data_IF_799757563051
#
_entry.id   IF_799757563051
#
_cell.length_a   1.000
_cell.length_b   1.000
_cell.length_c   1.000
_cell.angle_alpha   90.00
_cell.angle_beta   90.00
_cell.angle_gamma   90.00
#
_symmetry.space_group_name_H-M   'P 1'
#
loop_
_entity.id
_entity.type
_entity.pdbx_description
1 polymer ?
#
# COMPACT_ATOMS: atom_id res chain seq x y z
N UNK A 1 -90.26 8.80 -134.92
CA UNK A 1 -91.11 9.30 -134.30
C UNK A 1 -91.02 8.77 -133.08
N UNK A 2 -90.32 8.15 -132.55
CA UNK A 2 -89.91 7.71 -131.59
C UNK A 2 -89.03 8.20 -130.31
N UNK A 3 -88.25 9.21 -130.86
CA UNK A 3 -87.08 9.99 -129.64
C UNK A 3 -87.86 11.43 -128.72
N UNK A 4 -89.06 11.84 -129.74
CA UNK A 4 -89.07 13.07 -129.27
C UNK A 4 -90.53 12.95 -127.68
N UNK A 5 -91.47 11.50 -128.29
CA UNK A 5 -92.13 10.96 -127.10
C UNK A 5 -91.62 10.48 -126.13
N UNK A 6 -90.22 9.91 -126.22
CA UNK A 6 -89.30 9.17 -125.14
C UNK A 6 -89.25 10.39 -124.13
N UNK A 7 -88.41 11.55 -124.73
CA UNK A 7 -88.36 12.82 -124.12
C UNK A 7 -89.30 13.48 -123.41
N UNK A 8 -90.39 13.42 -123.89
CA UNK A 8 -91.23 13.98 -123.11
C UNK A 8 -92.26 13.27 -121.84
N UNK A 9 -92.11 11.42 -121.98
CA UNK A 9 -92.41 10.89 -121.06
C UNK A 9 -91.69 11.06 -119.63
N UNK A 10 -90.16 10.72 -119.80
CA UNK A 10 -89.42 10.95 -118.99
C UNK A 10 -89.44 12.41 -118.75
N UNK A 11 -89.32 13.32 -119.09
CA UNK A 11 -89.48 14.43 -118.65
C UNK A 11 -90.40 14.54 -117.69
N UNK A 12 -91.77 14.30 -118.06
CA UNK A 12 -92.97 14.19 -117.36
C UNK A 12 -92.56 13.59 -115.96
N UNK A 13 -92.32 12.58 -115.98
CA UNK A 13 -92.48 11.43 -115.07
C UNK A 13 -90.89 11.70 -113.83
N UNK A 14 -90.41 12.31 -114.64
CA UNK A 14 -89.42 13.04 -113.68
C UNK A 14 -89.75 14.41 -113.10
N UNK A 15 -90.74 15.06 -113.80
CA UNK A 15 -91.52 16.11 -113.31
C UNK A 15 -92.96 15.51 -112.19
N UNK A 16 -93.16 14.28 -112.32
CA UNK A 16 -94.39 13.87 -111.42
C UNK A 16 -93.78 13.47 -110.19
N UNK A 17 -92.66 12.66 -110.47
CA UNK A 17 -91.22 12.33 -108.65
C UNK A 17 -91.17 13.21 -108.17
N UNK A 18 -90.32 14.68 -109.00
CA UNK A 18 -90.31 15.54 -108.24
C UNK A 18 -91.12 16.38 -107.62
N UNK A 19 -92.38 16.67 -107.97
CA UNK A 19 -93.77 16.87 -107.46
C UNK A 19 -94.04 16.13 -106.44
N UNK A 20 -93.75 14.62 -106.65
CA UNK A 20 -94.14 13.96 -104.99
C UNK A 20 -93.31 14.24 -104.27
N UNK A 21 -91.62 14.06 -104.40
CA UNK A 21 -90.75 14.46 -103.51
C UNK A 21 -90.82 15.72 -102.66
N UNK A 22 -91.34 16.83 -103.61
CA UNK A 22 -91.93 18.49 -102.80
C UNK A 22 -92.92 18.43 -101.86
N UNK A 23 -93.78 17.10 -102.04
CA UNK A 23 -95.53 17.26 -101.35
C UNK A 23 -95.03 16.71 -100.02
N UNK A 24 -93.65 15.71 -99.82
CA UNK A 24 -93.56 14.79 -98.91
C UNK A 24 -92.63 15.39 -97.26
N UNK A 25 -91.82 16.71 -98.06
CA UNK A 25 -91.15 17.48 -97.13
C UNK A 25 -91.50 18.98 -96.33
N UNK A 26 -93.23 19.13 -96.93
CA UNK A 26 -93.71 20.31 -96.12
C UNK A 26 -94.63 19.64 -95.15
N UNK A 27 -94.20 18.29 -94.43
CA UNK A 27 -95.41 17.26 -93.74
C UNK A 27 -94.10 17.33 -92.36
N UNK A 28 -93.09 17.31 -92.29
CA UNK A 28 -92.39 17.58 -90.77
C UNK A 28 -91.37 18.02 -90.61
N UNK A 29 -92.36 19.35 -89.51
CA UNK A 29 -91.80 20.31 -89.06
C UNK A 29 -92.71 20.44 -88.03
N UNK A 30 -92.83 19.54 -87.03
CA UNK A 30 -93.46 19.78 -85.36
C UNK A 30 -92.74 21.19 -84.50
N UNK A 31 -93.79 21.95 -85.16
CA UNK A 31 -93.58 23.40 -84.47
C UNK A 31 -93.99 22.64 -82.97
N UNK A 32 -92.92 23.18 -82.13
CA UNK A 32 -92.75 23.25 -80.78
C UNK A 32 -94.04 23.38 -80.31
N UNK A 33 -94.54 23.11 -79.32
CA UNK A 33 -95.87 24.15 -78.26
C UNK A 33 -95.28 25.70 -78.03
N UNK A 34 -96.16 26.71 -78.85
CA UNK A 34 -95.89 28.13 -78.47
C UNK A 34 -96.08 27.96 -77.23
N UNK A 35 -95.05 28.21 -76.41
CA UNK A 35 -95.18 28.73 -74.91
C UNK A 35 -95.84 30.25 -74.70
N UNK A 36 -96.62 30.02 -73.91
CA UNK A 36 -97.26 31.08 -73.45
C UNK A 36 -96.45 32.21 -72.65
N UNK A 37 -96.79 33.51 -72.56
CA UNK A 37 -96.47 34.03 -72.05
C UNK A 37 -96.41 33.74 -70.16
N UNK A 38 -97.70 33.49 -70.04
CA UNK A 38 -97.92 32.70 -68.88
C UNK A 38 -96.94 31.70 -68.01
N UNK A 39 -96.59 30.97 -69.08
CA UNK A 39 -95.64 29.71 -68.61
C UNK A 39 -94.24 29.96 -68.64
N UNK A 40 -93.98 30.95 -69.46
CA UNK A 40 -92.67 31.61 -69.19
C UNK A 40 -92.37 32.21 -67.71
N UNK A 41 -93.54 33.07 -67.27
CA UNK A 41 -93.82 33.72 -65.96
C UNK A 41 -93.59 32.94 -65.18
N UNK A 42 -94.80 31.94 -64.97
CA UNK A 42 -94.67 30.59 -63.95
C UNK A 42 -93.09 30.04 -64.01
N UNK A 43 -92.73 29.49 -65.17
CA UNK A 43 -91.00 28.66 -65.28
C UNK A 43 -90.24 29.77 -64.18
N UNK A 44 -90.13 31.40 -64.61
CA UNK A 44 -89.29 32.26 -64.12
C UNK A 44 -89.47 32.66 -62.97
N UNK A 45 -90.91 32.53 -62.02
CA UNK A 45 -91.43 32.19 -60.70
C UNK A 45 -90.69 31.44 -60.00
N UNK A 46 -90.68 29.74 -60.09
CA UNK A 46 -90.19 29.01 -60.02
C UNK A 46 -88.98 28.92 -59.94
N UNK A 47 -87.89 29.36 -61.16
CA UNK A 47 -86.77 29.73 -60.30
C UNK A 47 -85.78 30.37 -59.70
N UNK A 48 -87.08 31.68 -59.78
CA UNK A 48 -86.65 32.90 -58.41
C UNK A 48 -86.78 32.23 -57.61
N UNK A 49 -87.94 31.28 -57.13
CA UNK A 49 -88.54 30.72 -55.78
C UNK A 49 -86.57 29.93 -55.25
N UNK A 50 -86.80 29.13 -56.40
CA UNK A 50 -85.45 27.79 -56.33
C UNK A 50 -84.24 28.71 -55.84
N UNK A 51 -83.77 30.00 -56.69
CA UNK A 51 -82.62 30.83 -55.98
C UNK A 51 -82.93 31.17 -54.75
N UNK A 52 -83.89 31.57 -54.47
CA UNK A 52 -83.58 32.10 -52.98
C UNK A 52 -83.61 31.04 -51.65
N UNK A 53 -84.10 29.25 -52.54
CA UNK A 53 -84.03 28.60 -51.57
C UNK A 53 -82.58 28.59 -51.53
N UNK A 54 -81.18 28.49 -52.89
CA UNK A 54 -80.48 27.81 -52.94
C UNK A 54 -79.76 28.98 -52.13
N UNK A 55 -80.00 30.58 -52.01
CA UNK A 55 -79.21 31.52 -51.41
C UNK A 55 -79.36 31.14 -49.87
N UNK A 56 -80.36 30.97 -48.92
CA UNK A 56 -80.65 30.97 -48.20
C UNK A 56 -80.26 29.60 -47.53
N UNK A 57 -80.15 28.35 -48.04
CA UNK A 57 -79.17 27.38 -47.97
C UNK A 57 -77.59 27.49 -48.23
N UNK A 58 -77.43 28.50 -49.01
CA UNK A 58 -75.23 28.84 -49.03
C UNK A 58 -75.44 29.61 -47.89
N UNK A 59 -76.00 30.75 -46.94
CA UNK A 59 -76.28 31.68 -45.88
C UNK A 59 -76.17 30.66 -45.12
N UNK A 60 -76.70 29.55 -44.60
CA UNK A 60 -77.15 29.03 -43.65
C UNK A 60 -75.99 27.35 -43.63
N UNK A 61 -75.04 27.35 -44.97
CA UNK A 61 -74.09 26.42 -45.05
C UNK A 61 -73.09 27.95 -44.14
N UNK A 62 -72.59 29.20 -44.97
CA UNK A 62 -71.55 29.70 -44.55
C UNK A 62 -71.57 29.64 -42.98
N UNK A 63 -72.87 30.23 -42.28
CA UNK A 63 -73.27 30.47 -40.93
C UNK A 63 -72.72 29.38 -39.92
N UNK A 64 -73.04 27.91 -40.52
CA UNK A 64 -72.35 26.91 -39.67
C UNK A 64 -71.05 26.89 -40.16
N UNK A 65 -70.36 27.08 -40.98
CA UNK A 65 -68.87 26.56 -41.15
C UNK A 65 -67.77 27.32 -40.50
N UNK A 66 -69.04 28.85 -40.52
CA UNK A 66 -68.06 30.13 -39.68
C UNK A 66 -68.08 29.71 -38.33
N UNK A 67 -69.38 29.39 -37.69
CA UNK A 67 -69.43 28.62 -36.12
C UNK A 67 -68.67 27.41 -35.71
N UNK A 68 -68.49 26.61 -36.86
CA UNK A 68 -67.89 25.44 -36.58
C UNK A 68 -66.10 25.81 -36.68
N UNK A 69 -65.78 26.79 -37.09
CA UNK A 69 -64.59 27.50 -37.36
C UNK A 69 -64.05 28.28 -36.19
N UNK A 70 -65.00 28.87 -35.73
CA UNK A 70 -64.77 29.92 -34.32
C UNK A 70 -64.45 28.57 -33.34
N UNK A 71 -65.29 27.62 -33.26
CA UNK A 71 -65.30 26.65 -32.31
C UNK A 71 -63.86 25.81 -32.41
N UNK A 72 -63.50 25.55 -33.44
CA UNK A 72 -62.39 24.75 -33.61
C UNK A 72 -61.18 25.50 -33.42
N UNK A 73 -61.00 26.96 -33.80
CA UNK A 73 -60.20 27.81 -33.28
C UNK A 73 -59.75 28.40 -32.06
N UNK A 74 -61.10 28.57 -30.92
CA UNK A 74 -61.17 28.68 -29.85
C UNK A 74 -60.66 26.97 -29.16
N UNK A 75 -60.78 25.86 -29.21
CA UNK A 75 -60.76 24.92 -28.67
C UNK A 75 -58.68 24.46 -28.97
N UNK A 76 -58.37 24.77 -30.32
CA UNK A 76 -57.14 24.84 -30.80
C UNK A 76 -56.51 25.60 -29.72
N UNK A 77 -56.93 26.86 -29.38
CA UNK A 77 -56.26 28.00 -28.32
C UNK A 77 -56.03 27.69 -27.28
N UNK A 78 -57.05 27.07 -27.07
CA UNK A 78 -57.27 26.40 -25.73
C UNK A 78 -56.25 25.60 -25.13
N UNK A 79 -56.04 24.54 -25.83
CA UNK A 79 -55.38 23.28 -26.22
C UNK A 79 -53.90 24.13 -26.26
N UNK A 80 -53.23 25.01 -27.18
CA UNK A 80 -52.01 25.83 -27.06
C UNK A 80 -51.47 26.35 -26.08
N UNK A 81 -52.63 26.84 -25.57
CA UNK A 81 -52.37 27.67 -23.78
C UNK A 81 -52.36 26.76 -22.09
N UNK A 82 -52.78 25.61 -22.76
CA UNK A 82 -52.77 24.88 -21.52
C UNK A 82 -51.71 24.16 -21.85
N UNK A 83 -51.08 23.99 -22.88
CA UNK A 83 -49.61 22.84 -23.73
C UNK A 83 -48.86 24.32 -22.70
N UNK A 84 -48.77 25.36 -23.14
CA UNK A 84 -47.62 26.57 -23.08
C UNK A 84 -47.53 26.33 -21.42
N UNK A 85 -48.65 26.46 -20.74
CA UNK A 85 -48.44 26.44 -19.21
C UNK A 85 -47.97 25.56 -18.66
N UNK A 86 -48.61 24.29 -19.27
CA UNK A 86 -47.77 23.08 -19.21
C UNK A 86 -46.29 22.63 -19.40
N UNK A 87 -46.07 23.56 -20.39
CA UNK A 87 -44.21 23.29 -21.02
C UNK A 87 -43.43 23.99 -19.93
N UNK A 88 -43.83 25.75 -19.49
CA UNK A 88 -43.41 26.57 -18.60
C UNK A 88 -43.49 26.27 -16.97
N UNK A 89 -44.58 25.58 -16.69
CA UNK A 89 -44.50 24.90 -15.13
C UNK A 89 -42.99 23.57 -15.07
N UNK A 90 -42.78 22.86 -16.49
CA UNK A 90 -42.14 21.83 -16.73
C UNK A 90 -40.83 22.75 -16.38
N UNK A 91 -40.33 23.71 -16.95
CA UNK A 91 -39.16 24.32 -17.24
C UNK A 91 -38.77 24.89 -15.85
N UNK A 92 -39.75 25.37 -15.28
CA UNK A 92 -39.40 25.59 -13.90
C UNK A 92 -39.17 24.93 -13.07
N UNK A 93 -39.81 24.02 -12.90
CA UNK A 93 -39.31 22.65 -12.72
C UNK A 93 -37.80 22.17 -12.66
N UNK A 94 -37.46 22.04 -13.55
CA UNK A 94 -35.84 22.12 -14.16
C UNK A 94 -35.38 22.70 -13.77
N UNK A 95 -35.49 23.95 -13.63
CA UNK A 95 -34.43 25.42 -13.14
C UNK A 95 -34.47 24.92 -11.76
N UNK A 96 -35.00 24.73 -11.04
CA UNK A 96 -35.25 24.50 -9.51
C UNK A 96 -34.12 23.74 -9.61
N UNK A 97 -34.71 22.25 -9.92
CA UNK A 97 -33.81 21.05 -10.12
C UNK A 97 -32.54 21.66 -10.26
N UNK A 98 -31.74 22.25 -11.26
CA UNK A 98 -30.55 22.81 -11.65
C UNK A 98 -29.99 23.30 -10.43
N UNK A 99 -30.76 24.66 -9.41
CA UNK A 99 -30.40 25.11 -8.88
C UNK A 99 -29.90 23.97 -7.40
N UNK A 100 -30.68 23.36 -7.05
CA UNK A 100 -30.49 22.27 -6.23
C UNK A 100 -29.62 21.40 -6.45
N UNK A 101 -29.40 20.99 -7.19
CA UNK A 101 -27.89 20.42 -8.07
C UNK A 101 -26.96 21.45 -7.61
N UNK A 102 -26.78 22.61 -8.16
CA UNK A 102 -25.56 23.62 -8.21
C UNK A 102 -25.80 23.76 -6.57
N UNK A 103 -26.27 24.02 -5.79
CA UNK A 103 -26.09 24.26 -4.35
C UNK A 103 -25.52 22.95 -3.84
N UNK A 104 -25.52 21.81 -4.03
CA UNK A 104 -25.42 20.49 -3.60
C UNK A 104 -23.74 20.80 -4.35
N UNK A 105 -23.21 20.54 -5.49
CA UNK A 105 -22.02 20.72 -6.22
C UNK A 105 -21.26 22.03 -5.02
N UNK A 106 -21.65 22.95 -4.74
CA UNK A 106 -20.54 23.84 -3.96
C UNK A 106 -20.69 23.25 -2.42
N UNK A 107 -22.10 22.73 -2.01
CA UNK A 107 -21.33 21.73 -0.53
C UNK A 107 -20.04 20.84 -0.72
N UNK A 108 -20.37 19.83 -2.06
CA UNK A 108 -19.31 18.93 -1.82
C UNK A 108 -17.89 19.79 -2.34
N UNK A 109 -17.50 20.62 -3.15
CA UNK A 109 -16.55 21.92 -3.10
C UNK A 109 -15.57 22.05 -1.64
N UNK A 110 -16.98 22.37 -0.78
CA UNK A 110 -16.09 22.74 0.69
C UNK A 110 -15.58 21.95 1.26
N UNK A 111 -16.72 20.35 1.02
CA UNK A 111 -16.35 19.54 1.84
C UNK A 111 -14.64 18.71 1.04
N UNK A 112 -14.66 18.82 0.17
CA UNK A 112 -13.66 18.67 -0.65
C UNK A 112 -12.53 19.45 0.05
N UNK A 113 -12.30 21.07 -0.01
CA UNK A 113 -11.33 21.81 0.82
C UNK A 113 -11.46 21.46 1.86
N UNK A 114 -11.90 21.20 2.94
CA UNK A 114 -11.98 20.56 4.26
C UNK A 114 -10.86 19.20 4.81
N UNK A 115 -11.63 18.31 3.93
CA UNK A 115 -11.01 16.80 3.43
C UNK A 115 -9.20 17.33 3.57
N UNK A 116 -9.35 18.29 2.54
CA UNK A 116 -7.69 18.66 1.42
C UNK A 116 -7.10 19.20 2.77
N UNK A 117 -7.24 20.66 3.90
CA UNK A 117 -6.60 21.23 5.01
C UNK A 117 -6.52 20.04 5.97
N UNK A 118 -7.09 18.97 6.27
CA UNK A 118 -7.46 18.07 7.35
C UNK A 118 -5.97 17.03 6.96
N UNK A 119 -5.43 16.70 5.22
CA UNK A 119 -4.57 15.87 5.07
C UNK A 119 -3.09 16.92 5.21
N UNK A 120 -3.37 18.14 4.97
CA UNK A 120 -2.18 18.97 5.36
C UNK A 120 -1.99 19.06 6.21
N UNK A 121 -2.52 19.15 7.31
CA UNK A 121 -2.62 18.80 8.83
C UNK A 121 -1.93 17.79 9.86
N UNK A 122 -2.74 16.29 8.82
CA UNK A 122 -2.14 14.93 9.41
C UNK A 122 -0.30 14.85 8.62
N UNK A 123 -0.52 15.47 7.52
CA UNK A 123 0.96 15.76 6.77
C UNK A 123 1.88 16.28 7.85
N UNK A 124 1.65 17.64 8.63
CA UNK A 124 2.51 17.78 9.74
C UNK A 124 2.67 17.22 10.36
N UNK A 125 1.48 16.63 11.05
CA UNK A 125 2.08 16.09 12.13
C UNK A 125 2.76 14.53 11.77
N UNK A 126 2.54 13.94 10.82
CA UNK A 126 3.37 13.18 10.22
C UNK A 126 5.16 13.76 10.42
N UNK A 127 5.16 14.78 10.02
CA UNK A 127 6.11 15.27 9.71
C UNK A 127 7.02 15.62 11.80
N UNK A 128 6.40 15.94 12.42
CA UNK A 128 6.60 16.04 13.84
C UNK A 128 7.22 14.79 14.73
N UNK A 129 6.20 13.97 14.42
CA UNK A 129 6.63 12.60 14.46
C UNK A 129 7.73 11.68 14.69
N UNK A 130 8.01 12.58 12.84
CA UNK A 130 9.28 11.58 12.15
C UNK A 130 10.79 12.45 12.98
N UNK A 131 10.43 14.09 13.03
CA UNK A 131 11.54 14.85 14.27
C UNK A 131 12.00 13.92 15.49
N UNK A 132 10.80 13.99 15.78
CA UNK A 132 10.48 13.41 17.63
C UNK A 132 11.66 12.03 17.79
N UNK A 133 11.55 10.98 16.36
CA UNK A 133 11.49 9.54 16.49
C UNK A 133 13.13 9.73 16.30
N UNK A 134 13.49 11.15 15.06
CA UNK A 134 15.14 10.97 14.92
C UNK A 134 15.87 11.43 16.35
N UNK A 135 14.89 12.52 17.07
CA UNK A 135 15.49 12.96 18.39
C UNK A 135 15.52 12.01 19.49
N UNK A 136 14.59 10.90 19.47
CA UNK A 136 14.83 9.79 20.03
C UNK A 136 16.18 8.27 19.58
N UNK A 137 15.89 8.28 18.35
CA UNK A 137 16.88 7.76 17.60
C UNK A 137 18.37 8.30 18.17
N UNK A 138 18.87 9.56 17.81
CA UNK A 138 19.96 10.30 18.54
C UNK A 138 20.17 9.78 20.12
N UNK A 139 19.16 10.44 21.13
CA UNK A 139 19.88 10.17 22.37
C UNK A 139 19.73 8.34 22.73
N UNK A 140 18.98 7.50 21.93
CA UNK A 140 19.60 6.20 21.93
C UNK A 140 20.96 6.02 21.59
N UNK A 141 21.63 6.35 20.67
CA UNK A 141 22.95 6.12 19.94
C UNK A 141 23.99 6.76 21.15
N UNK A 142 23.22 8.23 21.70
CA UNK A 142 24.47 8.87 22.90
C UNK A 142 24.25 7.85 24.06
N UNK A 143 23.07 7.34 24.37
CA UNK A 143 23.07 6.15 25.31
C UNK A 143 23.65 4.62 25.04
N UNK A 144 23.95 4.07 24.16
CA UNK A 144 24.52 3.46 23.47
C UNK A 144 25.97 3.25 23.89
N UNK A 145 26.51 4.87 23.28
CA UNK A 145 27.87 5.21 23.35
C UNK A 145 28.94 5.31 24.39
N UNK A 146 27.33 6.63 25.30
CA UNK A 146 27.97 6.05 26.81
C UNK A 146 28.38 4.77 27.58
N UNK A 147 27.58 3.86 27.29
CA UNK A 147 27.65 2.61 27.82
C UNK A 147 28.81 1.76 27.32
N UNK A 148 28.93 1.75 25.87
CA UNK A 148 30.01 0.98 25.69
C UNK A 148 31.16 1.59 26.11
N UNK A 149 31.15 2.91 26.35
CA UNK A 149 32.59 4.04 27.08
C UNK A 149 32.40 3.28 28.44
N UNK A 150 31.47 3.19 28.85
CA UNK A 150 31.41 2.77 30.08
C UNK A 150 32.07 1.26 30.19
N UNK A 151 31.15 0.35 29.45
CA UNK A 151 31.71 -1.17 29.81
C UNK A 151 33.55 -1.05 29.18
N UNK A 152 33.85 -0.28 28.71
CA UNK A 152 35.40 -0.33 27.86
C UNK A 152 36.12 0.04 28.97
N UNK A 153 35.51 1.22 29.83
CA UNK A 153 36.48 1.47 31.29
C UNK A 153 36.70 0.38 32.02
N UNK A 154 35.44 -0.21 32.42
CA UNK A 154 35.18 -0.69 33.82
C UNK A 154 36.52 -2.15 33.31
N UNK A 155 35.90 -2.88 32.11
CA UNK A 155 37.07 -4.16 31.67
C UNK A 155 38.46 -3.59 31.60
N UNK A 156 38.94 -2.11 31.36
CA UNK A 156 40.47 -1.80 31.26
C UNK A 156 40.91 -2.02 32.86
N UNK A 157 39.86 -1.16 33.63
CA UNK A 157 40.06 -1.24 35.23
C UNK A 157 40.25 -2.94 35.94
N UNK A 158 39.45 -3.51 35.14
CA UNK A 158 39.38 -4.86 35.81
C UNK A 158 40.39 -5.60 35.26
N UNK A 159 40.86 -5.32 33.29
CA UNK A 159 41.99 -6.23 32.74
C UNK A 159 43.33 -5.48 34.03
N UNK A 160 43.40 -4.21 34.08
CA UNK A 160 44.59 -3.37 34.52
C UNK A 160 44.95 -4.11 36.21
N UNK A 161 43.69 -4.01 37.35
CA UNK A 161 43.79 -4.80 38.35
C UNK A 161 44.22 -6.19 38.65
N UNK A 162 43.93 -7.17 37.67
CA UNK A 162 44.39 -8.28 37.25
C UNK A 162 45.72 -8.80 36.61
N UNK A 163 46.00 -7.93 35.88
CA UNK A 163 47.51 -7.96 35.55
C UNK A 163 48.12 -7.40 36.55
N UNK A 164 48.08 -6.26 37.26
CA UNK A 164 48.93 -5.81 38.30
C UNK A 164 49.01 -7.18 39.34
N UNK A 165 48.21 -7.33 39.83
CA UNK A 165 47.40 -8.75 40.93
C UNK A 165 48.63 -10.30 40.64
N UNK A 166 48.65 -10.05 39.20
CA UNK A 166 49.19 -11.41 38.59
C UNK A 166 51.08 -10.75 38.63
N UNK A 167 51.17 -9.66 38.49
CA UNK A 167 52.77 -8.72 38.62
C UNK A 167 52.65 -8.78 40.05
N UNK A 168 52.34 -8.29 40.86
CA UNK A 168 52.44 -8.35 42.45
C UNK A 168 53.12 -9.87 43.08
N UNK A 169 52.11 -10.62 42.79
CA UNK A 169 52.04 -12.06 43.25
C UNK A 169 53.49 -13.03 42.58
N UNK A 170 53.53 -12.68 41.25
CA UNK A 170 55.45 -12.93 40.66
C UNK A 170 56.12 -12.43 41.56
N UNK A 171 55.91 -10.95 41.71
CA UNK A 171 57.54 -10.19 42.30
C UNK A 171 57.72 -10.44 44.25
N UNK A 172 56.83 -10.93 44.91
CA UNK A 172 56.71 -11.20 46.29
C UNK A 172 56.77 -12.59 46.34
N UNK A 173 56.33 -13.70 45.71
CA UNK A 173 56.98 -15.15 45.65
C UNK A 173 58.55 -15.24 45.48
N UNK A 174 59.15 -14.38 44.55
CA UNK A 174 60.89 -14.43 44.25
C UNK A 174 61.63 -14.46 45.43
N UNK A 175 61.70 -13.59 46.45
CA UNK A 175 62.35 -13.58 47.41
C UNK A 175 62.01 -15.20 48.49
N UNK A 176 60.85 -15.67 48.68
CA UNK A 176 60.22 -16.49 48.97
C UNK A 176 61.42 -18.16 48.82
N UNK A 177 60.92 -18.03 47.32
CA UNK A 177 61.73 -19.51 46.62
C UNK A 177 63.05 -19.16 46.60
N UNK A 178 63.77 -18.24 46.57
CA UNK A 178 65.28 -18.00 46.77
C UNK A 178 65.73 -18.66 47.94
N UNK A 179 65.10 -18.09 49.46
CA UNK A 179 64.99 -18.74 50.77
C UNK A 179 64.65 -20.25 50.67
N UNK A 180 63.80 -20.67 50.01
CA UNK A 180 63.69 -22.09 50.11
C UNK A 180 64.66 -23.03 48.92
N UNK A 181 65.31 -22.15 48.39
CA UNK A 181 66.07 -23.30 47.25
C UNK A 181 67.64 -22.69 48.60
N UNK A 182 67.69 -21.61 49.18
CA UNK A 182 68.94 -21.95 49.99
C UNK A 182 68.75 -22.87 50.69
N UNK A 183 67.66 -22.83 51.64
CA UNK A 183 67.52 -23.80 52.64
C UNK A 183 67.72 -26.05 51.87
N UNK A 184 66.94 -25.53 51.16
CA UNK A 184 67.33 -27.03 50.72
C UNK A 184 68.75 -27.36 50.35
N UNK A 185 69.27 -26.62 49.88
CA UNK A 185 70.34 -26.65 49.61
C UNK A 185 71.13 -26.83 50.84
N UNK A 186 70.42 -26.31 51.74
CA UNK A 186 71.76 -26.33 53.17
C UNK A 186 71.11 -27.74 53.99
N UNK A 187 70.35 -28.27 53.80
CA UNK A 187 69.84 -29.51 54.21
C UNK A 187 69.91 -30.64 53.63
N UNK A 188 70.60 -30.69 52.00
CA UNK A 188 71.86 -31.22 51.27
C UNK A 188 73.00 -31.24 52.01
N UNK A 189 73.70 -30.12 52.32
CA UNK A 189 75.30 -30.16 52.71
C UNK A 189 75.29 -30.78 54.46
N UNK A 190 73.70 -30.82 55.02
CA UNK A 190 73.58 -31.32 56.34
C UNK A 190 73.61 -33.05 55.98
N UNK A 191 73.16 -33.62 55.23
CA UNK A 191 72.46 -34.67 54.88
C UNK A 191 74.01 -35.15 54.92
N UNK A 192 74.66 -34.60 53.39
CA UNK A 192 76.35 -35.43 53.38
C UNK A 192 77.10 -35.43 54.17
N UNK A 193 77.18 -33.83 55.16
CA UNK A 193 78.16 -34.19 56.40
C UNK A 193 77.55 -35.30 57.33
N UNK A 194 76.33 -35.63 58.02
CA UNK A 194 76.24 -36.76 58.55
C UNK A 194 76.06 -38.06 57.88
N UNK A 195 75.97 -38.46 57.08
CA UNK A 195 76.35 -39.53 56.13
C UNK A 195 78.38 -39.50 56.19
N UNK A 196 78.88 -38.74 55.90
CA UNK A 196 80.53 -38.73 56.06
C UNK A 196 80.68 -38.64 57.56
N UNK A 197 80.02 -38.37 58.96
CA UNK A 197 79.85 -38.91 59.70
C UNK A 197 80.05 -39.88 60.51
N UNK A 198 79.21 -40.51 59.73
CA UNK A 198 78.35 -41.70 60.08
C UNK A 198 79.61 -42.55 60.00
N UNK A 199 80.70 -42.87 58.57
CA UNK A 199 81.40 -43.48 58.07
C UNK A 199 82.40 -43.42 58.52
N UNK A 200 83.17 -42.12 59.26
CA UNK A 200 84.29 -41.87 60.22
C UNK A 200 83.79 -42.68 61.16
N UNK A 201 82.88 -42.74 61.97
CA UNK A 201 82.41 -43.34 63.10
C UNK A 201 82.68 -44.67 62.91
N UNK A 202 82.46 -45.20 61.80
CA UNK A 202 82.33 -46.80 61.71
C UNK A 202 83.67 -46.82 61.25
N UNK A 203 84.97 -46.07 60.44
CA UNK A 203 85.76 -46.63 60.55
C UNK A 203 86.98 -46.53 61.47
N UNK A 204 86.37 -45.32 62.90
CA UNK A 204 87.06 -45.33 63.90
C UNK A 204 86.71 -46.51 65.25
N UNK A 205 85.37 -46.90 64.91
CA UNK A 205 84.84 -48.04 65.64
C UNK A 205 85.49 -49.66 65.44
N UNK A 206 86.18 -49.56 63.57
CA UNK A 206 86.86 -50.61 63.31
C UNK A 206 88.32 -50.63 63.71
N UNK A 207 88.91 -49.29 63.34
CA UNK A 207 90.76 -49.11 64.30
C UNK A 207 90.87 -49.20 65.36
N UNK A 208 89.84 -48.60 66.21
CA UNK A 208 90.25 -48.71 67.82
C UNK A 208 89.61 -50.22 68.48
N UNK A 209 88.96 -51.01 67.44
CA UNK A 209 88.33 -52.34 67.98
C UNK A 209 87.64 -51.94 69.21
N UNK A 210 86.36 -51.26 69.42
CA UNK A 210 86.01 -51.11 70.02
C UNK A 210 85.01 -52.43 71.08
N UNK A 211 84.53 -53.26 69.87
CA UNK A 211 83.73 -54.33 70.19
C UNK A 211 84.68 -55.30 70.45
N UNK A 212 85.66 -55.37 70.73
CA UNK A 212 86.29 -57.03 70.94
C UNK A 212 86.21 -57.02 72.34
N UNK A 213 85.92 -58.05 72.87
CA UNK A 213 85.73 -58.75 74.23
C UNK A 213 86.38 -58.47 74.55
N UNK A 214 87.69 -57.96 74.76
CA UNK A 214 88.89 -57.61 75.52
C UNK A 214 88.83 -56.35 76.06
N UNK A 215 88.48 -55.34 75.77
CA UNK A 215 87.83 -54.29 75.23
C UNK A 215 88.27 -53.34 74.45
N UNK A 216 88.17 -51.47 74.53
CA UNK A 216 88.82 -50.95 73.57
C UNK A 216 90.06 -51.08 73.17
N UNK A 217 91.06 -50.66 71.80
CA UNK A 217 92.26 -51.07 71.81
C UNK A 217 93.49 -49.87 72.34
N UNK A 218 92.64 -48.49 72.79
CA UNK A 218 93.70 -47.65 73.58
C UNK A 218 93.93 -47.49 74.48
N UNK A 219 92.85 -47.84 75.72
CA UNK A 219 93.05 -48.37 77.20
C UNK A 219 94.04 -49.39 77.65
N UNK A 220 93.60 -50.72 76.13
CA UNK A 220 94.82 -52.07 76.58
C UNK A 220 96.02 -51.20 75.93
N UNK A 221 96.51 -50.35 74.77
CA UNK A 221 97.44 -50.28 74.69
C UNK A 221 98.09 -49.02 75.34
N UNK A 222 97.44 -48.28 75.95
CA UNK A 222 97.86 -47.33 77.00
C UNK A 222 98.34 -47.97 78.63
N UNK A 223 97.44 -49.29 78.72
CA UNK A 223 97.46 -49.86 79.82
C UNK A 223 99.27 -50.97 79.64
N UNK A 224 99.25 -51.02 78.93
CA UNK A 224 100.70 -52.11 77.93
C UNK A 224 101.59 -50.90 78.14
N UNK A 225 101.92 -49.60 77.62
CA UNK A 225 102.42 -48.76 77.65
C UNK A 225 102.97 -48.54 79.36
N UNK A 226 102.24 -48.10 80.02
CA UNK A 226 102.23 -48.28 81.72
C UNK A 226 102.58 -49.14 82.36
N UNK A 227 102.50 -50.44 81.56
CA UNK A 227 103.87 -51.64 82.55
C UNK A 227 105.00 -51.87 82.11
N UNK A 228 104.89 -51.38 80.76
CA UNK A 228 106.22 -51.13 79.86
C UNK A 228 107.07 -49.69 80.36
N UNK A 229 106.34 -49.31 80.67
CA UNK A 229 107.42 -47.21 81.46
C UNK A 229 107.38 -48.03 82.96
N UNK A 230 107.21 -49.46 83.68
CA UNK A 230 107.84 -49.00 84.91
C UNK A 230 109.49 -50.22 84.46
N UNK A 231 109.60 -50.72 83.85
CA UNK A 231 111.18 -51.00 82.95
C UNK A 231 111.94 -50.27 82.34
N UNK A 232 111.07 -49.35 81.78
CA UNK A 232 111.72 -48.55 80.62
C UNK A 232 111.79 -46.97 81.01
N UNK A 233 113.08 -46.00 81.70
CA UNK A 233 113.09 -45.17 82.28
C UNK A 233 112.87 -43.63 81.42
N UNK A 234 113.41 -43.99 79.60
CA UNK A 234 112.82 -43.43 78.57
C UNK A 234 111.40 -43.12 78.50
N UNK A 235 110.31 -44.41 78.32
CA UNK A 235 108.86 -44.64 78.01
C UNK A 235 108.26 -43.83 79.35
N UNK A 236 109.14 -44.30 80.58
CA UNK A 236 108.22 -43.36 81.65
C UNK A 236 108.13 -41.72 81.47
N UNK A 237 109.64 -41.19 81.26
CA UNK A 237 109.07 -39.81 81.00
C UNK A 237 108.26 -39.28 79.87
N UNK A 238 108.29 -40.09 78.62
CA UNK A 238 107.65 -39.37 77.69
C UNK A 238 105.95 -39.69 78.29
N UNK A 239 105.07 -40.59 78.69
CA UNK A 239 104.01 -40.80 79.12
C UNK A 239 103.71 -39.71 80.17
N UNK A 240 104.64 -39.39 81.25
CA UNK A 240 104.73 -38.11 82.05
C UNK A 240 104.82 -37.14 81.51
N UNK A 241 105.12 -36.80 80.57
CA UNK A 241 105.20 -35.20 79.84
C UNK A 241 103.64 -35.05 78.77
N UNK A 242 103.03 -36.24 78.77
CA UNK A 242 102.02 -36.58 78.11
C UNK A 242 100.76 -36.62 79.21
N UNK A 243 101.20 -35.99 80.66
CA UNK A 243 100.03 -36.44 81.57
C UNK A 243 99.25 -37.68 81.83
N UNK A 244 99.74 -39.03 81.12
CA UNK A 244 99.16 -39.95 81.02
C UNK A 244 99.59 -40.95 81.90
N UNK A 245 100.60 -40.74 82.85
CA UNK A 245 100.95 -42.20 84.26
C UNK A 245 101.18 -40.97 85.92
#
# INVERSE_FOLDING_TARGET
>A
MDDIVKKLLNSISFMLILTLCHANTTAAFEVAPRITDREIVEALTEVKHGQQALNKRMDDMIINFNKRFEEMNANFNKRFEEMNANFNKRFESVDKRFEDINRRFDDINQRFEDINRRFEDINLRFEDMNKRFEDMNKRFDNMHNTMLTLYASTMALIGGLIGYMIWDRKKSTLPLKRKLDQIADAILTVNQTTENLSTLHAELEQHLELRNPSGPVVPRLLKALKELAHTDEKLANVLRSFSLL
#
